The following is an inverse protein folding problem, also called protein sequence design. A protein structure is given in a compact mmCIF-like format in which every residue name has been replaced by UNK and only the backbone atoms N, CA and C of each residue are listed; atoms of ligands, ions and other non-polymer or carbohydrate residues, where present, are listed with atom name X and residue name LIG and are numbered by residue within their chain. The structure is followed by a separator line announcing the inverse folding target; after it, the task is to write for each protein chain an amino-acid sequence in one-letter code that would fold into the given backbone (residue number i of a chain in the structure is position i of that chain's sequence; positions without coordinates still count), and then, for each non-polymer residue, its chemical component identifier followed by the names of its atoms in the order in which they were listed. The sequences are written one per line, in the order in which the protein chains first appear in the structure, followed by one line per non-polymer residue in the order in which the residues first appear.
data_IF_800426653631
#
_entry.id   IF_800426653631
#
_cell.length_a   1.000
_cell.length_b   1.000
_cell.length_c   1.000
_cell.angle_alpha   90.00
_cell.angle_beta   90.00
_cell.angle_gamma   90.00
#
_symmetry.space_group_name_H-M   'P 1'
#
loop_
_entity.id
_entity.type
_entity.pdbx_description
1 polymer ?
#
# COMPACT_ATOMS: atom_id res chain seq x y z
N UNK A 1 -21.88 22.71 4.53
CA UNK A 1 -21.52 21.55 3.62
C UNK A 1 -20.15 21.06 4.08
N UNK A 2 -20.32 19.81 4.67
CA UNK A 2 -19.01 18.60 4.97
C UNK A 2 -18.04 18.79 3.23
N UNK A 3 -16.67 19.13 3.49
CA UNK A 3 -16.07 18.73 2.46
C UNK A 3 -15.30 17.38 2.22
N UNK A 4 -15.68 16.63 1.39
CA UNK A 4 -15.56 15.21 1.70
C UNK A 4 -13.77 15.59 1.94
N UNK A 5 -13.10 14.33 2.45
CA UNK A 5 -11.66 14.20 2.78
C UNK A 5 -10.91 13.73 1.18
N UNK A 6 -11.46 12.91 0.48
CA UNK A 6 -11.04 12.47 -0.58
C UNK A 6 -11.75 13.15 -1.83
N UNK A 7 -10.95 12.98 -2.78
CA UNK A 7 -11.11 13.62 -4.13
C UNK A 7 -12.36 12.49 -5.29
N UNK A 8 -13.41 13.23 -5.82
CA UNK A 8 -14.44 12.31 -6.46
C UNK A 8 -14.07 11.19 -6.61
N UNK A 9 -12.87 11.32 -7.53
CA UNK A 9 -11.95 9.89 -8.34
C UNK A 9 -11.93 9.29 -7.71
N UNK A 10 -11.07 9.44 -6.15
CA UNK A 10 -10.98 8.46 -4.96
C UNK A 10 -11.26 7.99 -4.50
N UNK A 11 -12.70 7.94 -4.27
CA UNK A 11 -13.96 7.99 -3.49
C UNK A 11 -14.61 6.98 -4.59
N UNK A 12 -14.52 7.15 -5.95
CA UNK A 12 -15.17 5.76 -6.83
C UNK A 12 -14.23 4.98 -6.39
N UNK A 13 -12.81 4.64 -6.25
CA UNK A 13 -11.86 4.08 -6.18
C UNK A 13 -12.26 2.99 -5.10
N UNK A 14 -12.50 3.95 -3.80
CA UNK A 14 -13.06 3.02 -2.52
C UNK A 14 -14.10 2.58 -2.57
N UNK A 15 -15.09 3.18 -3.17
CA UNK A 15 -16.33 2.63 -3.34
C UNK A 15 -16.45 1.14 -4.23
N UNK A 16 -15.76 0.96 -4.88
CA UNK A 16 -15.55 -0.21 -6.19
C UNK A 16 -14.66 -1.67 -5.07
N UNK A 17 -15.94 -2.65 -4.92
CA UNK A 17 -15.74 -3.52 -3.69
C UNK A 17 -15.62 -4.86 -5.03
N UNK A 18 -15.37 -4.25 -6.49
CA UNK A 18 -14.60 -5.76 -7.24
C UNK A 18 -13.06 -6.52 -6.49
N UNK A 19 -13.29 -7.61 -6.99
CA UNK A 19 -12.11 -8.41 -6.38
C UNK A 19 -10.67 -8.30 -7.23
N UNK A 20 -11.01 -7.59 -8.29
CA UNK A 20 -9.87 -7.14 -9.60
C UNK A 20 -10.75 -5.69 -9.95
N UNK A 21 -9.45 -4.37 -9.95
CA UNK A 21 -9.78 -3.10 -9.52
C UNK A 21 -8.28 -2.56 -10.29
N UNK A 22 -8.11 -2.22 -11.80
CA UNK A 22 -7.42 -1.93 -12.71
C UNK A 22 -8.06 -0.21 -12.70
N UNK A 23 -6.80 0.43 -12.83
CA UNK A 23 -7.15 1.69 -13.15
C UNK A 23 -6.24 2.62 -13.52
N UNK A 24 -6.20 3.39 -15.10
CA UNK A 24 -5.49 3.99 -15.39
C UNK A 24 -5.01 5.33 -14.77
N UNK A 25 -4.15 5.79 -13.92
CA UNK A 25 -3.95 6.61 -13.12
C UNK A 25 -2.93 7.97 -14.02
N UNK A 26 -3.23 8.86 -13.55
CA UNK A 26 -1.99 10.16 -13.85
C UNK A 26 -0.74 10.33 -12.76
N UNK A 27 -0.04 11.13 -13.23
CA UNK A 27 1.15 11.45 -11.98
C UNK A 27 0.60 12.13 -11.03
N UNK A 28 1.27 12.11 -9.78
CA UNK A 28 0.94 13.10 -8.52
C UNK A 28 -0.20 13.35 -8.55
N UNK A 29 -1.72 12.16 -8.61
CA UNK A 29 -2.44 12.72 -7.75
C UNK A 29 -3.03 11.75 -6.36
N UNK A 30 -2.19 11.71 -5.93
CA UNK A 30 -2.43 10.79 -4.38
C UNK A 30 -3.02 9.51 -4.57
N UNK A 31 -2.70 8.99 -5.48
CA UNK A 31 -2.99 7.41 -5.51
C UNK A 31 -2.78 6.49 -4.55
N UNK A 32 -1.74 6.27 -4.76
CA UNK A 32 -0.58 5.64 -2.98
C UNK A 32 -1.02 5.95 -1.92
N UNK A 33 -1.70 7.57 -1.42
CA UNK A 33 -2.61 7.51 -0.40
C UNK A 33 -3.86 7.24 -0.08
N UNK A 34 -4.57 7.52 -1.48
CA UNK A 34 -5.88 6.48 -1.25
C UNK A 34 -6.12 4.82 -0.83
N UNK A 35 -4.58 4.39 -1.73
CA UNK A 35 -4.71 3.24 -1.85
C UNK A 35 -3.97 2.54 -0.14
N UNK A 36 -3.11 3.27 0.38
CA UNK A 36 -2.87 2.89 1.68
C UNK A 36 -3.67 3.20 2.69
N UNK A 37 -5.08 4.05 2.65
CA UNK A 37 -5.83 4.07 3.25
C UNK A 37 -7.10 2.84 3.08
N UNK A 38 -7.38 2.63 1.80
CA UNK A 38 -7.91 1.38 2.10
C UNK A 38 -7.24 -0.25 2.24
N UNK A 39 -6.22 0.06 2.20
CA UNK A 39 -4.99 -1.20 2.55
C UNK A 39 -5.07 -1.50 4.03
N UNK A 40 -4.85 0.01 4.99
CA UNK A 40 -5.13 0.15 6.25
C UNK A 40 -6.41 -0.22 6.65
N UNK A 41 -7.86 0.35 6.11
CA UNK A 41 -9.18 -0.03 6.28
C UNK A 41 -9.21 -1.81 6.65
N UNK A 42 -8.72 -2.26 5.44
CA UNK A 42 -8.92 -3.71 4.83
C UNK A 42 -7.98 -4.38 5.71
N UNK A 43 -7.16 -4.18 6.64
CA UNK A 43 -5.66 -5.01 7.14
C UNK A 43 -6.40 -4.48 8.96
N UNK A 44 -6.81 -3.62 9.29
CA UNK A 44 -7.50 -3.10 10.41
C UNK A 44 -9.07 -3.60 10.34
N UNK A 45 -9.61 -4.29 9.68
CA UNK A 45 -11.09 -4.91 9.69
C UNK A 45 -11.07 -5.98 11.12
N UNK A 46 -11.38 -5.82 12.19
CA UNK A 46 -11.28 -7.14 13.32
C UNK A 46 -12.11 -8.41 12.66
N UNK A 47 -12.79 -8.56 11.64
CA UNK A 47 -13.49 -9.87 10.98
C UNK A 47 -13.17 -9.67 9.27
N UNK A 48 -12.65 -10.76 8.94
CA UNK A 48 -12.47 -10.64 7.72
C UNK A 48 -11.48 -9.80 7.04
N UNK A 49 -10.53 -9.20 7.78
CA UNK A 49 -8.80 -8.83 7.87
C UNK A 49 -8.21 -9.29 6.94
N UNK A 50 -7.61 -8.73 5.91
CA UNK A 50 -6.57 -9.16 4.96
C UNK A 50 -5.31 -8.78 5.26
N UNK A 51 -4.06 -9.28 4.83
CA UNK A 51 -2.76 -9.28 4.43
C UNK A 51 -2.53 -8.89 3.52
N UNK A 52 -1.82 -7.79 3.43
CA UNK A 52 -2.16 -6.55 2.09
C UNK A 52 -0.20 -6.65 1.61
N UNK A 53 -0.17 -7.03 0.51
CA UNK A 53 1.32 -6.91 -0.41
C UNK A 53 1.38 -5.90 -1.34
N UNK A 54 1.85 -4.68 -0.73
CA UNK A 54 2.28 -4.05 -1.78
C UNK A 54 3.52 -3.86 -2.10
N UNK A 55 3.99 -3.46 -3.58
CA UNK A 55 5.21 -3.92 -4.17
C UNK A 55 5.49 -2.72 -5.59
N UNK A 56 6.43 -2.34 -4.86
CA UNK A 56 7.31 -1.51 -6.09
C UNK A 56 8.40 -1.83 -6.63
N UNK A 57 9.07 -0.75 -8.20
CA UNK A 57 10.35 -1.10 -8.41
C UNK A 57 11.51 -0.14 -7.67
N UNK A 58 11.31 0.58 -6.84
CA UNK A 58 12.01 1.74 -5.96
C UNK A 58 11.95 1.28 -4.55
N UNK A 59 12.23 1.16 -3.65
CA UNK A 59 12.56 1.26 -2.06
C UNK A 59 11.93 2.35 -1.69
N UNK A 60 12.52 3.82 -2.34
CA UNK A 60 11.67 5.23 -1.72
C UNK A 60 10.48 5.16 -1.92
N UNK A 61 9.56 4.17 -2.82
CA UNK A 61 8.06 4.54 -2.95
C UNK A 61 7.42 3.14 -1.81
N UNK A 62 8.41 2.21 -1.60
CA UNK A 62 7.88 1.66 -0.60
C UNK A 62 7.86 1.96 0.55
N UNK A 63 8.76 2.40 0.96
CA UNK A 63 8.74 3.44 1.84
C UNK A 63 8.22 4.79 2.12
N UNK A 64 7.45 5.21 1.27
CA UNK A 64 6.62 6.41 1.22
C UNK A 64 5.59 6.06 1.79
N UNK A 65 4.80 4.91 0.81
CA UNK A 65 3.77 3.64 1.22
C UNK A 65 3.35 3.59 2.70
N UNK A 66 4.87 2.93 3.10
CA UNK A 66 4.62 2.62 4.54
C UNK A 66 4.09 3.64 5.79
N UNK A 67 4.56 4.77 5.11
CA UNK A 67 4.66 6.12 5.93
C UNK A 67 2.93 7.01 5.82
N UNK A 68 2.53 6.25 4.83
CA UNK A 68 1.26 7.02 4.53
C UNK A 68 0.06 5.78 5.64
N UNK A 69 0.56 4.52 5.39
CA UNK A 69 -0.42 3.58 5.78
C UNK A 69 -0.19 3.78 7.51
N UNK A 70 0.69 4.02 8.22
CA UNK A 70 1.80 4.64 9.54
C UNK A 70 0.39 5.41 9.88
N UNK A 71 0.45 6.25 9.16
CA UNK A 71 -0.30 7.57 9.88
C UNK A 71 -1.81 7.49 9.24
N UNK A 72 -2.51 6.55 8.70
CA UNK A 72 -3.93 6.60 8.46
C UNK A 72 -4.07 5.18 9.99
N UNK A 73 -3.14 4.03 10.08
CA UNK A 73 -2.86 3.24 11.11
C UNK A 73 -3.34 4.04 12.39
N UNK A 74 -2.53 5.12 12.59
CA UNK A 74 -2.69 6.21 13.64
C UNK A 74 -3.68 7.18 13.82
N UNK A 75 -4.15 6.88 12.53
CA UNK A 75 -5.77 7.98 13.01
C UNK A 75 -7.19 6.47 13.23
N UNK A 76 -6.33 5.20 12.99
CA UNK A 76 -7.50 4.46 13.10
C UNK A 76 -6.96 3.90 14.27
N UNK A 77 -6.58 4.45 15.57
CA UNK A 77 -5.52 4.28 16.90
C UNK A 77 -6.82 3.43 17.71
N UNK A 78 -7.59 2.33 17.29
CA UNK A 78 -8.53 1.80 18.19
C UNK A 78 -7.75 0.15 17.88
N UNK A 79 -6.82 -0.39 16.74
CA UNK A 79 -6.73 -1.62 16.33
C UNK A 79 -5.15 -1.70 15.67
N UNK A 80 -4.06 -0.86 15.94
CA UNK A 80 -3.11 -1.15 15.99
C UNK A 80 -1.94 -1.48 16.91
N UNK A 81 -0.54 -2.16 16.99
CA UNK A 81 0.77 -2.31 18.15
C UNK A 81 0.92 -1.62 16.39
N UNK A 82 1.87 -0.54 16.53
CA UNK A 82 2.89 -0.42 15.35
C UNK A 82 4.09 -1.33 15.78
N UNK A 83 4.48 -2.36 14.88
CA UNK A 83 5.61 -2.88 15.60
C UNK A 83 7.08 -2.15 14.95
N UNK A 84 6.85 -1.23 13.61
CA UNK A 84 8.27 -0.24 13.33
C UNK A 84 8.44 -1.06 12.04
N UNK A 85 9.56 -0.78 11.45
CA UNK A 85 10.00 -1.03 10.19
C UNK A 85 10.70 -2.39 10.31
N UNK A 86 10.61 -3.19 10.89
CA UNK A 86 11.07 -4.12 10.19
C UNK A 86 11.48 -4.73 8.79
N UNK A 87 13.27 -4.54 8.29
CA UNK A 87 13.46 -4.46 7.72
C UNK A 87 14.32 -6.00 7.29
N UNK A 88 13.54 -6.85 6.89
CA UNK A 88 13.68 -8.11 6.56
C UNK A 88 14.88 -7.82 5.44
N UNK A 89 15.81 -8.00 5.36
CA UNK A 89 16.99 -8.54 4.34
C UNK A 89 16.94 -9.84 3.84
N UNK A 90 16.80 -10.18 2.85
CA UNK A 90 17.06 -11.40 2.33
C UNK A 90 18.27 -11.33 2.09
N UNK A 91 19.69 -12.27 1.61
CA UNK A 91 20.75 -12.05 1.41
C UNK A 91 20.74 -11.84 -0.12
N UNK A 92 19.57 -11.85 -0.91
CA UNK A 92 19.32 -11.32 -2.31
C UNK A 92 18.38 -9.97 -2.25
N UNK A 93 18.78 -8.89 -1.66
CA UNK A 93 18.64 -7.57 -2.31
C UNK A 93 17.25 -7.13 -2.37
N UNK A 94 16.38 -8.07 -1.30
CA UNK A 94 14.72 -7.55 -1.19
C UNK A 94 14.76 -6.90 -0.18
N UNK A 95 14.66 -5.67 0.23
CA UNK A 95 13.90 -5.21 1.33
C UNK A 95 12.31 -4.96 1.62
N UNK A 96 12.33 -5.92 2.87
CA UNK A 96 10.52 -5.68 3.18
C UNK A 96 10.43 -4.62 4.33
N UNK A 97 9.55 -4.36 4.11
CA UNK A 97 8.76 -2.77 5.57
C UNK A 97 7.21 -3.37 5.50
N UNK A 98 7.07 -3.69 6.96
CA UNK A 98 5.90 -4.29 7.73
C UNK A 98 5.42 -3.86 8.60
N UNK A 99 4.27 -3.46 9.08
CA UNK A 99 2.97 -2.86 9.64
C UNK A 99 2.32 -4.15 10.12
N UNK A 100 2.28 -4.14 11.03
CA UNK A 100 1.35 -5.88 12.03
C UNK A 100 0.05 -4.65 12.65
N UNK A 101 -0.97 -5.36 12.77
CA UNK A 101 -2.39 -4.82 13.37
C UNK A 101 -2.26 -5.83 14.44
N UNK A 102 -3.09 -5.05 15.59
CA UNK A 102 -3.79 -6.16 16.80
C UNK A 102 -4.26 -7.45 16.71
N UNK A 103 -4.74 -7.33 15.56
CA UNK A 103 -5.74 -8.48 14.57
C UNK A 103 -4.76 -9.67 14.47
N UNK A 104 -3.50 -9.07 14.14
CA UNK A 104 -2.48 -9.98 13.62
C UNK A 104 -2.32 -9.92 12.24
N UNK A 105 -3.18 -8.94 11.55
CA UNK A 105 -2.74 -9.23 10.04
C UNK A 105 -1.38 -7.92 9.60
N UNK A 106 -0.82 -8.20 8.36
CA UNK A 106 0.36 -7.27 8.08
C UNK A 106 -0.21 -6.74 6.52
N UNK A 107 0.61 -5.47 7.06
CA UNK A 107 0.60 -4.81 5.42
C UNK A 107 2.02 -4.51 5.47
N UNK A 108 2.76 -5.60 4.02
CA UNK A 108 4.11 -5.49 3.76
C UNK A 108 4.32 -5.22 2.49
N UNK A 109 5.45 -4.14 2.43
CA UNK A 109 5.43 -3.36 1.38
C UNK A 109 7.11 -3.94 0.90
N UNK A 110 7.04 -4.53 -0.49
CA UNK A 110 8.28 -5.00 -0.83
C UNK A 110 8.84 -3.90 -1.95
N UNK A 111 9.96 -3.79 -1.59
CA UNK A 111 10.82 -3.42 -3.33
C UNK A 111 11.30 -4.66 -3.72
N UNK A 112 10.90 -4.83 -5.41
CA UNK A 112 11.63 -5.73 -6.32
C UNK A 112 12.53 -4.86 -7.06
N UNK A 113 14.13 -5.32 -5.78
CA UNK A 113 15.30 -4.87 -6.86
C UNK A 113 15.97 -5.56 -7.45
N UNK A 114 15.63 -6.93 -8.51
CA UNK A 114 16.63 -7.09 -9.37
C UNK A 114 17.90 -6.20 -9.89
N UNK A 115 18.87 -6.05 -9.49
CA UNK A 115 19.98 -4.66 -9.70
C UNK A 115 19.40 -4.78 -11.48
N UNK A 116 19.13 -3.15 -11.91
CA UNK A 116 19.57 -2.69 -12.98
C UNK A 116 18.33 -3.15 -14.26
N UNK A 117 17.76 -2.42 -14.71
CA UNK A 117 16.88 -2.30 -15.61
C UNK A 117 16.35 -1.10 -15.78
N UNK A 118 16.29 -0.10 -17.04
CA UNK A 118 15.83 0.97 -17.56
C UNK A 118 15.09 0.09 -18.42
N UNK A 119 13.93 0.03 -18.43
CA UNK A 119 12.50 -0.36 -19.84
C UNK A 119 11.89 0.79 -20.18
N UNK A 120 12.80 1.49 -21.55
CA UNK A 120 12.28 1.50 -22.32
C UNK A 120 11.79 -0.08 -22.92
N UNK A 121 10.33 -0.32 -23.45
CA UNK A 121 9.88 -0.92 -23.76
C UNK A 121 9.22 -2.70 -23.38
N UNK A 122 7.70 -2.31 -23.00
CA UNK A 122 7.70 -3.71 -23.26
C UNK A 122 6.28 -3.82 -23.77
N UNK A 123 6.55 -3.86 -25.28
CA UNK A 123 5.72 -4.53 -26.31
C UNK A 123 4.89 -5.63 -25.76
N UNK A 124 3.61 -5.75 -26.22
CA UNK A 124 2.70 -7.00 -25.99
C UNK A 124 3.92 -8.48 -26.63
N UNK A 125 3.50 -9.27 -26.73
CA UNK A 125 3.52 -10.82 -27.34
C UNK A 125 2.77 -11.64 -26.64
N UNK A 126 1.91 -11.96 -27.87
CA UNK A 126 1.31 -13.19 -28.41
C UNK A 126 1.94 -14.24 -28.45
#
# INVERSE_FOLDING_TARGET
MKQPYFLPYQQRWLDDQSRLKVAEKSRRIGWTYVQAFEDVRDAAKADGGMDVWFTSADISAAREYIRYCETFARVFDKAARSLGEIVIAAEDDIKALVIEFSSGKRINALSSNPKGFSLEGWQSRH
#
